data_IF_437495021469
#
_entry.id   IF_437495021469
#
_cell.length_a   1.000
_cell.length_b   1.000
_cell.length_c   1.000
_cell.angle_alpha   90.00
_cell.angle_beta   90.00
_cell.angle_gamma   90.00
#
_symmetry.space_group_name_H-M   'P 1'
#
loop_
_entity.id
_entity.type
_entity.pdbx_description
1 polymer ?
#
# COMPACT_ATOMS: atom_id res chain seq x y z
N UNK A 1 -25.93 -32.46 -40.41
CA UNK A 1 -26.55 -33.50 -41.97
C UNK A 1 -26.68 -32.68 -43.07
N UNK A 2 -26.63 -32.57 -44.02
CA UNK A 2 -26.94 -31.83 -45.35
C UNK A 2 -27.54 -33.14 -45.95
N UNK A 3 -29.32 -31.99 -46.27
CA UNK A 3 -30.58 -32.66 -46.41
C UNK A 3 -29.81 -33.17 -47.89
N UNK A 4 -30.15 -34.45 -48.09
CA UNK A 4 -29.67 -34.70 -49.95
C UNK A 4 -31.28 -35.24 -50.29
N UNK A 5 -32.13 -34.33 -50.52
CA UNK A 5 -33.05 -34.45 -51.20
C UNK A 5 -34.04 -35.98 -50.64
N UNK A 6 -35.49 -35.60 -51.50
CA UNK A 6 -36.10 -37.17 -51.35
C UNK A 6 -35.69 -38.13 -51.86
N UNK A 7 -35.84 -39.27 -51.26
CA UNK A 7 -35.55 -40.52 -52.30
C UNK A 7 -36.65 -40.83 -53.21
N UNK A 8 -35.97 -41.68 -54.34
CA UNK A 8 -37.05 -41.56 -55.49
C UNK A 8 -37.95 -42.96 -55.08
N UNK A 9 -38.99 -42.82 -55.32
CA UNK A 9 -39.97 -43.88 -55.58
C UNK A 9 -40.37 -45.10 -56.14
N UNK A 10 -39.02 -45.23 -57.01
CA UNK A 10 -38.99 -46.44 -57.89
C UNK A 10 -38.75 -47.86 -57.02
N UNK A 11 -39.23 -48.45 -57.55
CA UNK A 11 -38.48 -49.96 -57.55
C UNK A 11 -37.09 -50.15 -56.38
N UNK A 12 -36.57 -51.12 -56.06
CA UNK A 12 -35.10 -51.31 -55.85
C UNK A 12 -34.26 -51.51 -57.30
N UNK A 13 -35.29 -52.46 -57.75
CA UNK A 13 -34.63 -52.75 -59.39
C UNK A 13 -34.27 -51.74 -60.40
N UNK A 14 -35.36 -51.17 -60.56
CA UNK A 14 -35.36 -50.25 -61.38
C UNK A 14 -34.51 -49.10 -60.83
N UNK A 15 -34.01 -48.64 -59.58
CA UNK A 15 -33.43 -47.60 -58.91
C UNK A 15 -31.77 -48.05 -59.76
N UNK A 16 -31.09 -49.62 -59.50
CA UNK A 16 -30.48 -49.98 -59.81
C UNK A 16 -29.54 -50.04 -61.61
N UNK A 17 -30.98 -49.80 -62.03
CA UNK A 17 -30.47 -50.08 -63.40
C UNK A 17 -30.60 -48.54 -64.04
N UNK A 18 -31.22 -47.35 -62.98
CA UNK A 18 -31.70 -45.89 -63.70
C UNK A 18 -32.44 -45.50 -64.94
N UNK A 19 -33.79 -46.44 -64.72
CA UNK A 19 -35.02 -46.38 -65.40
C UNK A 19 -36.42 -46.18 -64.33
N UNK A 20 -37.04 -45.31 -65.61
CA UNK A 20 -38.66 -45.06 -64.85
C UNK A 20 -39.49 -46.28 -64.52
N UNK A 21 -39.78 -46.06 -63.11
CA UNK A 21 -40.52 -47.12 -62.59
C UNK A 21 -42.01 -46.47 -62.71
N UNK A 22 -43.11 -47.44 -63.28
CA UNK A 22 -44.28 -47.46 -63.43
C UNK A 22 -45.51 -47.56 -62.00
N UNK A 23 -44.79 -47.94 -61.59
CA UNK A 23 -44.85 -48.42 -59.80
C UNK A 23 -46.46 -48.82 -59.36
N UNK A 24 -47.04 -50.00 -60.40
CA UNK A 24 -47.47 -50.68 -60.10
C UNK A 24 -47.97 -52.01 -58.78
N UNK A 25 -49.18 -51.37 -58.00
CA UNK A 25 -48.66 -52.52 -56.82
C UNK A 25 -48.33 -53.92 -56.63
N UNK A 26 -48.69 -55.03 -57.58
CA UNK A 26 -48.05 -56.29 -57.55
C UNK A 26 -46.99 -56.57 -58.05
N UNK A 27 -45.98 -55.35 -58.46
CA UNK A 27 -44.86 -55.38 -58.60
C UNK A 27 -44.67 -54.43 -60.32
N UNK A 28 -43.98 -53.91 -60.39
CA UNK A 28 -43.65 -52.98 -61.80
C UNK A 28 -43.39 -53.76 -63.10
N UNK A 29 -43.92 -53.18 -63.90
CA UNK A 29 -44.13 -54.03 -65.56
C UNK A 29 -42.57 -53.99 -65.74
N UNK A 30 -41.49 -52.95 -65.80
CA UNK A 30 -40.55 -53.19 -66.67
C UNK A 30 -39.65 -54.53 -65.31
N UNK A 31 -39.62 -54.74 -64.69
CA UNK A 31 -39.40 -55.85 -63.60
C UNK A 31 -39.96 -57.32 -64.63
N UNK A 32 -40.98 -57.18 -64.69
CA UNK A 32 -41.86 -58.11 -65.06
C UNK A 32 -41.31 -58.59 -66.58
N UNK A 33 -41.33 -57.44 -67.68
CA UNK A 33 -40.82 -57.40 -68.32
C UNK A 33 -39.31 -57.86 -68.53
N UNK A 34 -38.14 -57.72 -68.19
CA UNK A 34 -36.90 -57.87 -67.49
C UNK A 34 -36.97 -59.51 -67.29
N UNK A 35 -37.52 -59.88 -66.82
CA UNK A 35 -38.23 -61.69 -66.16
C UNK A 35 -37.75 -61.46 -64.64
N UNK A 36 -37.35 -60.51 -63.96
CA UNK A 36 -36.93 -60.21 -62.49
C UNK A 36 -38.01 -60.06 -61.44
N UNK A 37 -37.20 -60.74 -60.29
CA UNK A 37 -38.63 -60.66 -59.41
C UNK A 37 -38.89 -58.87 -59.01
N UNK A 38 -40.05 -58.31 -58.61
CA UNK A 38 -39.84 -56.79 -58.26
C UNK A 38 -39.76 -57.04 -57.04
N UNK A 39 -38.84 -56.73 -55.93
CA UNK A 39 -38.86 -56.39 -54.41
C UNK A 39 -39.89 -55.13 -53.68
N UNK A 40 -40.63 -54.46 -54.56
CA UNK A 40 -41.73 -53.61 -54.15
C UNK A 40 -41.02 -52.20 -54.11
N UNK A 41 -41.83 -51.54 -53.21
CA UNK A 41 -41.39 -50.25 -53.03
C UNK A 41 -41.52 -49.73 -51.78
N UNK A 42 -40.00 -48.97 -51.51
CA UNK A 42 -40.06 -48.76 -50.04
C UNK A 42 -40.84 -47.50 -49.44
N UNK A 43 -41.36 -47.53 -48.15
CA UNK A 43 -42.36 -47.08 -47.41
C UNK A 43 -41.86 -45.22 -47.11
N UNK A 44 -41.94 -44.50 -47.26
CA UNK A 44 -41.59 -43.45 -47.45
C UNK A 44 -41.35 -43.02 -45.25
N UNK A 45 -41.21 -43.45 -44.47
CA UNK A 45 -41.23 -43.65 -43.14
C UNK A 45 -40.15 -44.37 -42.52
N UNK A 46 -38.94 -45.28 -43.18
CA UNK A 46 -37.43 -45.55 -43.80
C UNK A 46 -36.69 -44.53 -43.22
N UNK A 47 -36.36 -44.16 -42.51
CA UNK A 47 -35.31 -43.49 -42.28
C UNK A 47 -33.74 -43.97 -42.19
N UNK A 48 -32.84 -43.98 -43.28
CA UNK A 48 -31.79 -44.03 -43.59
C UNK A 48 -30.51 -43.13 -43.03
N UNK A 49 -30.55 -43.60 -41.74
CA UNK A 49 -29.23 -42.62 -41.33
C UNK A 49 -28.02 -43.58 -41.53
N UNK A 50 -27.16 -42.98 -42.40
CA UNK A 50 -25.71 -42.88 -42.67
C UNK A 50 -24.69 -42.46 -41.80
N UNK A 51 -23.57 -43.58 -41.64
CA UNK A 51 -22.81 -42.70 -40.66
C UNK A 51 -21.37 -42.18 -41.23
N UNK A 52 -21.57 -41.06 -41.15
CA UNK A 52 -20.49 -40.33 -41.84
C UNK A 52 -19.38 -39.79 -41.19
N UNK A 53 -19.29 -40.52 -39.79
CA UNK A 53 -18.06 -40.23 -38.96
C UNK A 53 -16.86 -40.17 -39.48
N UNK A 54 -16.56 -41.50 -40.33
CA UNK A 54 -14.99 -41.80 -41.03
C UNK A 54 -14.83 -40.82 -41.73
N UNK A 55 -15.84 -40.26 -43.06
CA UNK A 55 -15.72 -39.07 -44.37
C UNK A 55 -15.18 -37.81 -43.27
N UNK A 56 -16.26 -37.61 -42.01
CA UNK A 56 -15.93 -36.54 -41.39
C UNK A 56 -14.77 -36.19 -40.68
N UNK A 57 -13.70 -38.01 -39.53
CA UNK A 57 -12.67 -37.83 -39.27
C UNK A 57 -11.70 -37.29 -40.35
N UNK A 58 -11.83 -37.96 -41.77
CA UNK A 58 -10.75 -37.85 -43.25
C UNK A 58 -10.96 -36.46 -42.99
N UNK A 59 -12.03 -35.44 -43.07
CA UNK A 59 -11.76 -34.15 -43.07
C UNK A 59 -11.01 -33.71 -42.67
N UNK A 60 -12.02 -33.87 -41.53
CA UNK A 60 -10.63 -33.27 -40.72
C UNK A 60 -9.25 -33.43 -40.19
N UNK A 61 -8.81 -34.67 -40.33
CA UNK A 61 -7.53 -35.17 -40.54
C UNK A 61 -6.78 -34.33 -41.51
N UNK A 62 -7.40 -34.00 -42.60
CA UNK A 62 -7.08 -33.65 -44.14
C UNK A 62 -6.74 -31.81 -43.86
N UNK A 63 -7.59 -31.71 -43.14
CA UNK A 63 -7.90 -30.01 -42.64
C UNK A 63 -6.19 -29.80 -41.75
N UNK A 64 -5.96 -30.60 -41.01
CA UNK A 64 -4.82 -30.35 -40.09
C UNK A 64 -3.17 -31.02 -41.00
N UNK A 65 -3.29 -31.06 -42.26
CA UNK A 65 -2.44 -31.51 -42.65
C UNK A 65 -2.39 -30.38 -43.55
N UNK A 66 -2.89 -29.49 -43.69
CA UNK A 66 -2.79 -28.67 -44.40
C UNK A 66 -2.22 -27.46 -43.69
N UNK A 67 -3.05 -26.77 -42.59
CA UNK A 67 -2.17 -26.32 -41.64
C UNK A 67 -1.09 -26.66 -40.82
N UNK A 68 0.01 -26.23 -41.25
CA UNK A 68 1.30 -26.89 -41.06
C UNK A 68 1.51 -26.38 -39.71
N UNK A 69 1.64 -27.24 -38.41
CA UNK A 69 1.99 -26.63 -36.85
C UNK A 69 2.55 -24.97 -37.59
N UNK A 70 2.19 -23.85 -37.40
CA UNK A 70 2.59 -23.03 -36.75
C UNK A 70 2.98 -23.55 -34.63
N UNK A 71 3.99 -23.50 -34.24
CA UNK A 71 4.09 -23.66 -33.13
C UNK A 71 2.62 -23.88 -31.87
N UNK A 72 3.23 -25.06 -31.41
CA UNK A 72 1.92 -25.42 -30.34
C UNK A 72 1.58 -23.96 -29.87
N UNK A 73 0.61 -23.08 -30.11
CA UNK A 73 -0.11 -22.09 -29.48
C UNK A 73 0.59 -21.91 -27.91
N UNK A 74 0.91 -20.96 -27.49
CA UNK A 74 1.05 -20.48 -26.13
C UNK A 74 -0.65 -20.90 -25.49
N UNK A 75 -1.24 -21.03 -24.78
CA UNK A 75 -2.15 -21.24 -23.80
C UNK A 75 -2.58 -19.64 -23.49
N UNK A 76 -3.30 -19.23 -23.88
CA UNK A 76 -4.04 -17.90 -24.31
C UNK A 76 -3.75 -17.50 -22.96
N UNK A 77 -2.93 -16.29 -23.04
CA UNK A 77 -2.35 -15.42 -21.72
C UNK A 77 -3.30 -14.49 -21.41
N UNK A 78 -4.64 -14.64 -22.02
CA UNK A 78 -5.93 -13.17 -21.96
C UNK A 78 -6.74 -13.79 -20.63
N UNK A 79 -6.40 -15.03 -19.87
CA UNK A 79 -7.09 -15.36 -18.65
C UNK A 79 -6.28 -15.15 -17.74
N UNK A 80 -5.11 -14.66 -17.74
CA UNK A 80 -4.01 -14.40 -16.51
C UNK A 80 -4.03 -12.82 -16.55
N UNK A 81 -4.63 -12.04 -15.00
CA UNK A 81 -4.44 -11.10 -14.81
C UNK A 81 -2.80 -9.98 -15.36
N UNK A 82 -3.02 -9.08 -15.73
CA UNK A 82 -2.16 -8.89 -16.38
C UNK A 82 -1.62 -7.68 -14.93
N UNK A 83 -0.23 -7.63 -14.90
CA UNK A 83 0.68 -7.10 -13.99
C UNK A 83 0.28 -6.09 -13.40
N UNK A 84 -0.56 -4.80 -14.64
CA UNK A 84 -1.33 -3.66 -13.39
C UNK A 84 -2.05 -4.60 -12.67
N UNK A 85 -3.07 -5.08 -13.26
CA UNK A 85 -4.25 -5.77 -12.28
C UNK A 85 -3.83 -6.40 -10.88
N UNK A 86 -2.92 -6.97 -11.19
CA UNK A 86 -2.53 -7.46 -9.82
C UNK A 86 -1.77 -6.30 -8.81
N UNK A 87 -1.05 -5.91 -9.49
CA UNK A 87 -1.13 -4.52 -8.76
C UNK A 87 -1.49 -3.71 -8.49
N UNK A 88 -2.87 -3.57 -8.44
CA UNK A 88 -3.96 -2.58 -8.27
C UNK A 88 -4.42 -3.89 -6.94
N UNK A 89 -4.81 -4.91 -7.27
CA UNK A 89 -5.69 -5.93 -6.53
C UNK A 89 -4.43 -5.51 -5.09
N UNK A 90 -3.44 -5.60 -5.28
CA UNK A 90 -2.53 -5.98 -4.21
C UNK A 90 -2.55 -4.37 -3.27
N UNK A 91 -2.29 -3.43 -3.98
CA UNK A 91 -2.53 -2.17 -3.48
C UNK A 91 -3.64 -2.15 -2.49
N UNK A 92 -4.93 -2.37 -2.98
CA UNK A 92 -5.94 -2.19 -2.32
C UNK A 92 -6.08 -3.19 -1.38
N UNK A 93 -5.52 -4.51 -1.22
CA UNK A 93 -5.59 -5.48 -0.30
C UNK A 93 -4.81 -4.65 0.68
N UNK A 94 -3.44 -4.14 0.62
CA UNK A 94 -2.72 -3.29 1.56
C UNK A 94 -3.19 -1.77 2.25
N UNK A 95 -3.58 -1.33 1.56
CA UNK A 95 -4.00 0.19 1.67
C UNK A 95 -5.38 0.34 2.00
N UNK A 96 -6.54 -0.26 1.36
CA UNK A 96 -7.88 -0.25 0.85
C UNK A 96 -9.04 -0.45 1.60
N UNK A 97 -8.68 -1.79 1.44
CA UNK A 97 -9.66 -3.43 2.19
C UNK A 97 -9.60 -3.29 4.10
N UNK A 98 -10.86 -2.63 4.15
CA UNK A 98 -11.23 -2.12 5.89
C UNK A 98 -10.47 -1.43 6.15
N UNK A 99 -10.03 -0.35 5.65
CA UNK A 99 -9.73 0.99 6.37
C UNK A 99 -10.34 1.88 5.83
N UNK A 100 -10.30 3.06 6.51
CA UNK A 100 -11.57 4.02 6.70
C UNK A 100 -10.68 4.63 5.80
N UNK A 101 -10.98 5.99 4.87
CA UNK A 101 -10.41 6.94 3.98
C UNK A 101 -9.89 7.63 5.36
N UNK A 102 -9.02 7.77 5.85
CA UNK A 102 -7.98 8.83 6.76
C UNK A 102 -6.73 8.59 6.60
N UNK A 103 -6.36 8.01 5.74
CA UNK A 103 -4.54 8.07 5.23
C UNK A 103 -4.79 8.13 4.23
N UNK A 104 -3.64 8.95 3.20
CA UNK A 104 -3.05 9.41 2.08
C UNK A 104 -3.04 7.86 0.98
N UNK A 105 -2.72 6.78 1.65
CA UNK A 105 -2.96 5.83 1.00
C UNK A 105 -4.00 5.29 0.47
N UNK A 106 -4.80 5.30 1.59
CA UNK A 106 -6.55 4.97 1.13
C UNK A 106 -7.31 5.86 0.87
N UNK A 107 -7.11 7.21 0.53
CA UNK A 107 -7.60 8.11 0.20
C UNK A 107 -7.71 8.12 -1.45
N UNK A 108 -7.43 7.66 -1.77
CA UNK A 108 -7.96 7.03 -3.84
C UNK A 108 -8.78 6.64 -3.74
N UNK A 109 -9.38 6.00 -2.78
CA UNK A 109 -10.95 5.72 -3.04
C UNK A 109 -12.06 6.92 -2.93
N UNK A 110 -11.78 7.73 -2.51
CA UNK A 110 -12.53 9.21 -2.64
C UNK A 110 -12.76 9.79 -4.33
N UNK A 111 -11.70 9.16 -5.31
CA UNK A 111 -11.75 9.35 -6.37
C UNK A 111 -11.32 8.05 -7.58
N UNK A 112 -11.32 7.07 -7.06
CA UNK A 112 -11.08 5.85 -7.65
C UNK A 112 -12.42 4.77 -7.48
N UNK A 113 -12.76 3.80 -8.19
CA UNK A 113 -13.21 4.37 -9.30
C UNK A 113 -13.59 5.31 -10.13
N UNK A 114 -13.04 5.90 -11.13
CA UNK A 114 -13.42 7.00 -11.78
C UNK A 114 -15.23 7.64 -11.69
N UNK A 115 -15.85 8.01 -10.76
CA UNK A 115 -17.46 8.59 -11.00
C UNK A 115 -17.80 9.26 -12.13
N UNK A 116 -16.96 10.39 -12.87
CA UNK A 116 -17.18 11.48 -13.89
C UNK A 116 -16.17 12.30 -13.93
N UNK A 117 -15.95 12.11 -15.49
CA UNK A 117 -15.54 12.51 -16.02
C UNK A 117 -13.39 12.09 -15.62
N UNK A 118 -12.81 11.43 -16.94
CA UNK A 118 -11.44 10.86 -16.86
C UNK A 118 -10.89 12.37 -16.68
N UNK A 119 -9.57 11.97 -15.58
CA UNK A 119 -8.35 12.77 -15.14
C UNK A 119 -7.30 12.30 -15.69
N UNK A 120 -6.49 12.22 -17.02
CA UNK A 120 -5.52 11.60 -16.82
C UNK A 120 -4.14 11.71 -15.80
N UNK A 121 -4.02 12.43 -15.47
CA UNK A 121 -3.12 13.12 -14.64
C UNK A 121 -3.15 12.18 -13.28
N UNK A 122 -4.30 11.71 -12.70
CA UNK A 122 -4.66 11.13 -11.05
C UNK A 122 -4.52 9.72 -11.82
N UNK A 123 -5.26 9.55 -12.75
CA UNK A 123 -5.22 7.92 -13.24
C UNK A 123 -3.98 7.61 -13.50
N UNK A 124 -2.96 8.67 -14.04
CA UNK A 124 -1.36 8.03 -14.91
C UNK A 124 -1.07 7.83 -13.15
N UNK A 125 -0.89 8.89 -12.03
CA UNK A 125 -0.32 8.62 -10.80
C UNK A 125 -0.48 7.34 -9.89
N UNK A 126 -2.20 7.47 -9.79
CA UNK A 126 -2.57 5.84 -9.42
C UNK A 126 -1.60 4.71 -9.70
N UNK A 127 -1.79 4.32 -11.09
CA UNK A 127 -1.36 3.37 -12.28
C UNK A 127 0.28 3.43 -11.46
N UNK A 128 0.91 4.25 -11.88
CA UNK A 128 2.20 4.36 -11.02
C UNK A 128 2.76 4.03 -9.57
N UNK A 129 1.95 4.26 -8.77
CA UNK A 129 1.66 3.81 -7.61
C UNK A 129 1.81 2.30 -7.27
N UNK A 130 0.41 1.89 -8.15
CA UNK A 130 0.13 0.76 -8.35
C UNK A 130 1.90 -0.32 -8.34
N UNK A 131 2.53 -0.16 -9.32
CA UNK A 131 3.39 -0.62 -9.78
C UNK A 131 4.39 -0.63 -9.24
N UNK A 132 4.73 0.70 -8.41
CA UNK A 132 5.73 1.19 -7.35
C UNK A 132 5.59 0.26 -6.25
N UNK A 133 3.88 0.13 -5.62
CA UNK A 133 3.98 -0.32 -4.60
C UNK A 133 4.16 -1.65 -5.23
N UNK A 134 4.23 -2.49 -5.85
CA UNK A 134 3.89 -3.82 -6.71
C UNK A 134 5.52 -4.26 -7.06
N UNK A 135 6.39 -3.47 -7.56
CA UNK A 135 7.88 -3.51 -7.22
C UNK A 135 8.82 -3.86 -5.47
N UNK A 136 8.07 -2.45 -4.66
CA UNK A 136 8.76 -2.90 -3.56
C UNK A 136 7.65 -4.35 -2.78
N UNK A 137 6.91 -4.74 -2.40
CA UNK A 137 6.35 -5.81 -1.46
C UNK A 137 6.42 -6.81 -2.22
N UNK A 138 6.61 -6.65 -4.24
CA UNK A 138 7.36 -8.16 -4.55
C UNK A 138 8.45 -8.29 -5.19
N UNK A 139 9.01 -7.53 -5.08
CA UNK A 139 10.49 -7.75 -5.83
C UNK A 139 11.28 -7.36 -7.03
N UNK A 140 9.92 -7.23 -7.61
CA UNK A 140 9.61 -7.25 -9.18
C UNK A 140 9.86 -6.49 -9.50
N UNK A 141 11.31 -6.25 -9.95
CA UNK A 141 11.83 -4.52 -10.58
C UNK A 141 11.33 -4.03 -11.95
N UNK A 142 11.10 -4.89 -12.99
CA UNK A 142 10.18 -4.49 -14.01
C UNK A 142 9.13 -3.49 -13.57
N UNK A 143 7.79 -3.94 -12.69
CA UNK A 143 7.37 -2.61 -12.15
C UNK A 143 7.50 -1.63 -12.02
N UNK A 144 9.29 -1.64 -11.20
CA UNK A 144 9.30 -0.13 -10.94
C UNK A 144 9.97 1.22 -12.43
N UNK A 145 10.56 0.16 -13.15
CA UNK A 145 10.46 0.51 -14.46
C UNK A 145 9.57 1.00 -15.33
N UNK A 146 8.23 0.06 -14.96
CA UNK A 146 7.29 0.40 -16.03
C UNK A 146 6.35 1.71 -15.06
N UNK A 147 6.36 2.27 -13.83
CA UNK A 147 6.35 3.17 -13.01
C UNK A 147 7.00 4.14 -13.05
N UNK A 148 8.41 4.05 -13.26
CA UNK A 148 9.41 5.03 -13.89
C UNK A 148 8.98 6.12 -15.20
N UNK A 149 8.23 5.28 -15.91
CA UNK A 149 8.06 5.55 -17.34
C UNK A 149 6.69 6.20 -17.30
N UNK A 150 5.82 5.85 -17.05
CA UNK A 150 4.62 6.25 -16.23
C UNK A 150 4.87 7.55 -15.50
N UNK A 151 5.79 7.88 -14.59
CA UNK A 151 5.80 9.11 -13.49
C UNK A 151 6.32 10.10 -14.68
N UNK A 152 7.56 9.46 -16.03
CA UNK A 152 7.37 10.64 -16.45
C UNK A 152 6.38 11.05 -17.57
N UNK A 153 5.56 10.42 -17.89
CA UNK A 153 4.28 10.83 -18.40
C UNK A 153 3.20 11.71 -17.24
N UNK A 154 3.04 11.44 -16.36
CA UNK A 154 2.58 12.47 -15.09
C UNK A 154 3.50 13.98 -14.84
N UNK A 155 4.71 13.64 -14.85
CA UNK A 155 4.69 15.27 -15.13
C UNK A 155 4.90 16.12 -16.16
N UNK A 156 4.72 15.68 -17.46
CA UNK A 156 4.04 16.33 -18.46
C UNK A 156 2.20 16.58 -18.68
N UNK A 157 1.68 15.58 -17.68
CA UNK A 157 0.45 16.04 -17.28
C UNK A 157 0.44 17.13 -16.44
N UNK A 158 1.15 17.04 -15.67
CA UNK A 158 1.35 18.12 -14.63
C UNK A 158 1.84 19.17 -15.00
N UNK A 159 2.54 19.48 -15.21
CA UNK A 159 2.74 20.34 -16.57
C UNK A 159 1.70 21.11 -17.02
N UNK A 160 0.96 20.57 -18.01
CA UNK A 160 -0.25 20.60 -18.51
C UNK A 160 -1.58 21.59 -17.69
N UNK A 161 -1.47 20.82 -16.41
CA UNK A 161 -2.68 21.19 -15.29
C UNK A 161 -2.56 22.25 -14.82
N UNK A 162 -0.73 22.45 -14.54
CA UNK A 162 -0.49 23.73 -13.50
C UNK A 162 0.06 25.15 -14.48
N UNK A 163 -0.50 24.52 -15.67
CA UNK A 163 -0.69 26.11 -16.63
C UNK A 163 -2.02 26.80 -16.84
N UNK A 164 -2.92 25.57 -16.38
CA UNK A 164 -4.44 25.90 -16.47
C UNK A 164 -4.80 27.01 -15.25
N UNK A 165 -5.32 27.55 -15.20
CA UNK A 165 -5.81 28.53 -14.28
C UNK A 165 -7.08 27.73 -13.16
N UNK A 166 -7.96 26.71 -14.21
CA UNK A 166 -8.98 26.07 -13.93
C UNK A 166 -8.58 24.29 -13.21
N UNK A 167 -7.69 24.04 -13.97
CA UNK A 167 -7.08 22.69 -13.62
C UNK A 167 -6.05 22.85 -12.26
N UNK A 168 -5.26 23.84 -12.41
CA UNK A 168 -4.51 24.10 -11.09
C UNK A 168 -4.84 23.99 -10.08
N UNK A 169 -5.98 24.20 -9.69
CA UNK A 169 -7.18 24.74 -8.79
C UNK A 169 -8.39 23.16 -8.13
N UNK A 170 -8.24 21.91 -9.32
CA UNK A 170 -8.75 20.92 -8.88
C UNK A 170 -8.01 19.83 -7.58
N UNK A 171 -9.03 19.54 -7.21
CA UNK A 171 -8.09 18.49 -5.76
C UNK A 171 -7.55 17.13 -6.73
N UNK A 172 -8.15 16.51 -7.86
CA UNK A 172 -7.50 15.66 -8.50
C UNK A 172 -6.05 16.05 -8.97
N UNK A 173 -5.77 17.32 -9.17
CA UNK A 173 -4.61 18.14 -9.66
C UNK A 173 -3.36 18.13 -8.15
N UNK A 174 -3.82 18.69 -7.23
CA UNK A 174 -3.28 18.80 -5.79
C UNK A 174 -3.10 17.33 -5.18
N UNK A 175 -3.97 16.22 -5.17
CA UNK A 175 -3.58 14.93 -4.87
C UNK A 175 -2.86 14.31 -5.83
N UNK A 176 -2.74 14.70 -7.24
CA UNK A 176 -1.61 13.72 -7.64
C UNK A 176 -0.11 14.19 -7.55
N UNK A 177 -0.05 16.04 -6.91
CA UNK A 177 1.19 15.98 -6.78
C UNK A 177 1.78 15.70 -5.07
N UNK A 178 0.68 15.35 -4.21
CA UNK A 178 0.79 14.89 -3.49
C UNK A 178 1.12 12.96 -3.52
N UNK A 179 0.29 12.63 -4.65
CA UNK A 179 1.13 11.07 -4.74
C UNK A 179 2.07 11.07 -5.17
N UNK A 180 2.70 12.39 -6.54
CA UNK A 180 3.86 12.15 -6.74
C UNK A 180 5.22 12.17 -5.69
N UNK A 181 5.37 12.89 -4.68
CA UNK A 181 5.96 13.24 -3.26
C UNK A 181 6.31 11.84 -3.26
N UNK A 182 4.79 10.85 -2.66
CA UNK A 182 5.23 9.48 -2.37
C UNK A 182 5.94 8.60 -3.23
N UNK A 183 5.47 8.56 -4.40
CA UNK A 183 6.13 7.99 -5.77
C UNK A 183 7.64 7.85 -5.21
N UNK A 184 8.04 9.69 -5.16
CA UNK A 184 9.70 9.42 -5.43
C UNK A 184 10.19 8.47 -3.98
N UNK A 185 9.53 8.82 -3.10
CA UNK A 185 10.32 7.76 -2.02
C UNK A 185 10.03 6.95 -2.02
N UNK A 186 8.83 5.83 -2.75
CA UNK A 186 9.16 4.44 -3.32
C UNK A 186 9.90 4.00 -4.10
N UNK A 187 10.57 4.88 -5.47
CA UNK A 187 11.16 4.76 -6.32
C UNK A 187 12.99 4.70 -5.59
N UNK A 188 12.94 5.72 -4.94
CA UNK A 188 14.17 6.25 -4.58
C UNK A 188 14.94 5.34 -3.58
N UNK A 189 14.14 4.46 -3.11
CA UNK A 189 14.65 3.23 -1.91
C UNK A 189 15.03 2.38 -2.94
N UNK A 190 14.33 1.65 -3.82
CA UNK A 190 15.17 0.75 -4.51
C UNK A 190 16.43 1.03 -5.22
N UNK A 191 16.74 2.86 -5.65
CA UNK A 191 18.13 3.07 -6.38
C UNK A 191 19.28 3.29 -4.96
N UNK A 192 18.94 3.08 -3.76
CA UNK A 192 20.03 2.96 -2.56
C UNK A 192 20.73 4.81 -2.14
N UNK A 193 19.76 5.81 -3.31
CA UNK A 193 20.42 7.32 -3.21
C UNK A 193 19.80 7.92 -1.48
N UNK A 194 20.30 8.36 -0.55
CA UNK A 194 19.70 8.89 0.09
C UNK A 194 19.11 10.27 0.63
N UNK A 195 19.54 10.83 -0.91
CA UNK A 195 19.07 12.47 -0.86
C UNK A 195 18.06 12.63 -1.48
N UNK A 196 16.70 13.16 -0.53
CA UNK A 196 15.21 13.08 -0.91
C UNK A 196 14.83 14.66 -0.77
N UNK A 197 15.34 15.43 -1.47
CA UNK A 197 14.86 16.69 -1.53
C UNK A 197 13.55 16.54 -2.49
N UNK A 198 12.50 16.72 -1.88
CA UNK A 198 10.77 16.42 -2.22
C UNK A 198 10.54 18.26 -2.77
N UNK A 199 10.94 17.89 -4.11
CA UNK A 199 10.36 19.42 -5.08
C UNK A 199 9.01 19.20 -5.53
N UNK A 200 8.13 18.60 -4.78
CA UNK A 200 6.56 18.13 -5.12
C UNK A 200 5.84 19.38 -3.66
N UNK A 201 6.46 18.84 -2.83
CA UNK A 201 6.01 19.04 -1.46
C UNK A 201 6.04 20.44 -1.65
N UNK A 202 6.94 21.21 -2.78
CA UNK A 202 6.96 22.93 -2.98
C UNK A 202 6.10 23.22 -3.55
N UNK A 203 5.89 22.12 -5.15
CA UNK A 203 4.49 22.50 -5.73
C UNK A 203 2.95 22.38 -4.96
N UNK A 204 3.10 21.25 -4.18
CA UNK A 204 1.82 20.98 -3.28
C UNK A 204 1.27 22.15 -2.33
N UNK A 205 2.15 22.95 -1.53
CA UNK A 205 1.90 23.78 -1.14
C UNK A 205 1.75 25.14 -1.48
N UNK A 206 2.64 25.52 -3.05
CA UNK A 206 1.67 26.60 -3.59
C UNK A 206 0.65 26.41 -4.19
N UNK A 207 0.34 25.24 -4.61
CA UNK A 207 -1.00 24.90 -5.03
C UNK A 207 -1.96 25.35 -4.34
N UNK A 208 -2.01 24.71 -3.14
CA UNK A 208 -2.93 24.99 -2.21
C UNK A 208 -3.12 26.35 -1.61
N UNK A 209 -2.04 26.79 -1.56
CA UNK A 209 -1.83 28.53 -1.05
C UNK A 209 -2.61 29.60 -2.41
N UNK A 210 -2.39 29.15 -3.64
CA UNK A 210 -3.68 29.52 -4.61
C UNK A 210 -4.93 29.23 -4.34
N UNK A 211 -5.50 27.96 -4.19
CA UNK A 211 -7.06 27.77 -3.72
C UNK A 211 -7.22 28.75 -3.11
N UNK A 212 -6.55 29.16 -1.79
CA UNK A 212 -6.99 29.98 -0.35
C UNK A 212 -7.92 29.54 0.34
N UNK A 213 -8.60 30.23 1.18
CA UNK A 213 -9.07 29.34 2.63
C UNK A 213 -10.10 28.66 2.22
N UNK A 214 -10.86 28.53 1.34
CA UNK A 214 -12.05 28.09 1.01
C UNK A 214 -12.13 26.19 1.16
N UNK A 215 -10.74 26.31 0.98
CA UNK A 215 -10.47 24.62 0.64
C UNK A 215 -10.37 24.11 2.70
N UNK A 216 -10.36 24.99 3.13
CA UNK A 216 -10.44 24.18 4.88
C UNK A 216 -11.28 24.11 5.63
N UNK A 217 -12.20 24.58 4.93
CA UNK A 217 -13.89 24.29 5.00
C UNK A 217 -14.76 23.39 4.47
N UNK A 218 -13.76 22.57 3.38
CA UNK A 218 -14.18 21.54 2.68
C UNK A 218 -13.88 20.04 3.39
N UNK A 219 -14.52 18.74 3.25
CA UNK A 219 -13.65 17.69 4.07
C UNK A 219 -12.23 17.69 3.51
N UNK A 220 -12.73 17.71 1.61
CA UNK A 220 -11.70 17.06 0.94
C UNK A 220 -10.12 18.32 1.08
N UNK A 221 -10.91 19.26 1.04
CA UNK A 221 -9.76 19.90 1.02
C UNK A 221 -8.78 20.03 2.48
N UNK A 222 -9.33 20.05 3.42
CA UNK A 222 -8.68 19.60 4.75
C UNK A 222 -8.22 18.65 5.13
N UNK A 223 -8.37 17.84 4.54
CA UNK A 223 -7.98 16.48 4.34
C UNK A 223 -6.44 16.05 3.55
N UNK A 224 -6.74 16.60 2.75
CA UNK A 224 -5.88 16.93 1.66
C UNK A 224 -4.44 17.54 2.26
N UNK A 225 -4.92 19.06 2.66
CA UNK A 225 -4.01 19.62 3.80
C UNK A 225 -3.39 18.98 4.92
N UNK A 226 -3.64 18.24 5.92
CA UNK A 226 -3.53 17.24 6.15
C UNK A 226 -2.57 16.35 6.28
N UNK A 227 -2.73 15.95 4.86
CA UNK A 227 -1.95 14.86 4.49
C UNK A 227 -0.56 15.83 3.72
N UNK A 228 -0.89 17.18 3.37
CA UNK A 228 0.60 18.07 3.08
C UNK A 228 1.33 18.11 4.43
N UNK A 229 0.72 18.64 5.46
CA UNK A 229 1.30 19.05 6.71
C UNK A 229 2.03 17.29 7.14
N UNK A 230 1.95 16.20 6.97
CA UNK A 230 2.62 15.45 7.44
C UNK A 230 3.81 14.89 6.40
N UNK A 231 3.26 15.22 5.59
CA UNK A 231 4.81 14.78 3.97
C UNK A 231 5.34 15.88 4.43
N UNK A 232 5.20 17.25 4.45
CA UNK A 232 6.40 18.54 5.13
C UNK A 232 7.34 18.33 6.00
N UNK A 233 6.39 17.75 7.62
CA UNK A 233 7.11 17.48 8.50
C UNK A 233 7.65 16.38 8.44
N UNK A 234 7.66 15.33 7.97
CA UNK A 234 8.53 14.06 7.29
C UNK A 234 9.75 14.80 7.04
N UNK A 235 9.51 15.35 5.69
CA UNK A 235 10.49 15.76 5.02
C UNK A 235 11.68 16.87 5.54
N UNK A 236 11.12 17.99 6.74
CA UNK A 236 12.24 18.67 7.33
C UNK A 236 12.75 17.59 8.35
N UNK A 237 11.71 17.03 9.24
CA UNK A 237 12.91 15.74 9.97
C UNK A 237 13.66 14.95 9.42
N UNK A 238 13.73 14.79 8.12
CA UNK A 238 14.52 13.78 7.46
C UNK A 238 15.45 14.35 6.83
N UNK A 239 15.54 15.55 6.65
CA UNK A 239 16.38 16.55 5.60
C UNK A 239 17.15 17.52 6.77
N UNK A 240 16.95 17.21 7.93
CA UNK A 240 17.23 17.89 9.15
C UNK A 240 17.16 20.05 8.65
N UNK A 241 16.27 19.93 8.15
CA UNK A 241 16.06 21.68 8.02
C UNK A 241 14.49 22.44 8.49
N UNK A 242 14.14 23.58 8.64
CA UNK A 242 13.82 24.00 9.23
C UNK A 242 11.62 24.20 8.44
N UNK A 243 10.86 24.14 8.72
CA UNK A 243 9.71 24.22 8.15
C UNK A 243 9.54 25.46 7.66
N UNK A 244 9.21 25.45 6.14
CA UNK A 244 9.35 26.28 4.91
C UNK A 244 8.12 28.06 5.76
N UNK A 245 8.54 28.62 5.83
CA UNK A 245 7.95 29.78 6.08
C UNK A 245 6.79 29.95 5.18
N UNK A 246 7.15 29.35 4.16
CA UNK A 246 5.57 29.53 3.23
C UNK A 246 4.43 28.52 3.45
N UNK A 247 4.77 27.16 3.85
CA UNK A 247 3.98 26.42 4.59
C UNK A 247 3.46 26.86 6.13
N UNK A 248 3.91 27.69 6.76
CA UNK A 248 3.45 28.14 7.54
C UNK A 248 2.56 29.48 6.87
N UNK A 249 2.88 29.99 6.78
CA UNK A 249 1.87 30.79 6.07
C UNK A 249 0.58 30.32 5.87
N UNK A 250 0.60 29.37 5.51
CA UNK A 250 -0.55 28.32 4.72
C UNK A 250 -1.16 27.54 5.62
N UNK A 251 -0.36 27.59 7.01
CA UNK A 251 -0.99 26.72 7.97
C UNK A 251 -1.95 27.83 8.84
N UNK A 252 -1.28 29.31 8.80
CA UNK A 252 -1.83 30.38 9.22
C UNK A 252 -3.33 30.85 8.61
N UNK A 253 -3.28 30.69 7.42
CA UNK A 253 -4.39 30.45 6.74
C UNK A 253 -5.51 29.41 6.70
N UNK A 254 -4.71 28.59 7.34
CA UNK A 254 -6.04 27.30 8.25
C UNK A 254 -6.71 27.36 8.69
N UNK A 255 -5.81 28.17 10.02
CA UNK A 255 -6.39 28.52 11.02
C UNK A 255 -7.33 29.71 11.25
N UNK A 256 -7.35 30.50 10.38
CA UNK A 256 -8.54 31.62 10.22
C UNK A 256 -9.75 31.39 9.96
N UNK A 257 -10.02 30.13 8.94
CA UNK A 257 -11.59 29.78 8.76
C UNK A 257 -11.28 28.93 10.21
N UNK A 258 -13.09 28.24 10.15
CA UNK A 258 -13.94 27.39 10.96
C UNK A 258 -13.20 25.84 10.37
N UNK A 259 -11.77 25.92 10.16
CA UNK A 259 -11.56 24.64 10.41
C UNK A 259 -11.44 23.74 11.58
N UNK A 260 -11.89 22.32 11.42
CA UNK A 260 -12.18 21.45 12.30
C UNK A 260 -10.37 21.41 13.31
N UNK A 261 -10.07 22.64 14.03
CA UNK A 261 -8.55 22.04 14.51
C UNK A 261 -8.84 21.07 16.00
N UNK A 262 -9.77 20.53 16.17
CA UNK A 262 -10.52 19.47 17.29
C UNK A 262 -9.80 17.81 16.54
N UNK A 263 -9.62 17.94 15.67
CA UNK A 263 -9.31 16.32 15.40
C UNK A 263 -8.03 15.93 15.75
N UNK A 264 -7.95 14.75 16.52
CA UNK A 264 -6.78 14.35 17.01
C UNK A 264 -5.53 14.35 16.02
N UNK A 265 -5.67 14.06 14.48
CA UNK A 265 -4.70 14.45 13.26
C UNK A 265 -4.05 15.63 13.56
N UNK A 266 -5.28 16.58 13.84
CA UNK A 266 -4.47 17.93 13.23
C UNK A 266 -3.69 17.93 14.80
N UNK A 267 -4.24 17.89 16.16
CA UNK A 267 -3.64 18.27 17.02
C UNK A 267 -2.04 17.61 17.07
N UNK A 268 -2.10 15.78 17.09
CA UNK A 268 -1.11 15.48 16.80
C UNK A 268 0.22 16.01 15.85
N UNK A 269 -0.68 15.92 14.11
CA UNK A 269 0.81 17.22 13.49
C UNK A 269 0.93 18.41 13.93
N UNK A 270 0.36 19.10 15.05
CA UNK A 270 0.68 20.28 15.53
C UNK A 270 1.82 20.03 16.66
N UNK A 271 2.00 18.71 17.03
CA UNK A 271 2.97 18.48 18.13
C UNK A 271 4.27 18.29 16.91
N UNK A 272 4.15 17.60 16.11
CA UNK A 272 5.05 16.84 15.30
C UNK A 272 5.48 18.21 14.57
N UNK A 273 4.74 19.20 14.23
CA UNK A 273 5.51 20.61 13.40
C UNK A 273 6.33 20.93 14.64
N UNK A 274 6.01 21.96 16.12
CA UNK A 274 6.78 21.97 16.90
C UNK A 274 8.02 21.51 17.48
N UNK A 275 7.36 20.06 17.23
CA UNK A 275 8.71 19.17 17.57
C UNK A 275 9.83 19.31 16.65
N UNK A 276 9.24 19.38 15.09
CA UNK A 276 10.53 19.54 13.80
C UNK A 276 11.25 21.09 13.79
N UNK A 277 10.56 22.09 14.26
CA UNK A 277 10.85 23.53 14.53
C UNK A 277 12.50 23.21 15.99
N UNK A 278 11.54 22.62 16.85
CA UNK A 278 12.75 22.32 18.24
C UNK A 278 14.20 21.65 17.69
N UNK A 279 13.84 20.31 16.71
CA UNK A 279 15.00 19.96 16.56
C UNK A 279 16.32 20.83 15.31
N UNK A 280 15.45 21.42 14.81
CA UNK A 280 15.95 22.63 13.68
C UNK A 280 16.51 23.67 14.96
N UNK A 281 15.85 24.21 15.79
CA UNK A 281 16.47 25.44 16.74
C UNK A 281 17.43 24.67 17.76
N UNK A 282 17.68 23.44 18.17
CA UNK A 282 18.94 23.20 18.55
C UNK A 282 20.52 23.01 17.81
N UNK A 283 20.33 22.65 16.17
CA UNK A 283 21.20 23.03 15.48
C UNK A 283 21.58 24.79 15.79
N UNK A 284 20.48 25.32 15.61
CA UNK A 284 20.82 26.71 15.69
C UNK A 284 21.31 27.44 17.19
N UNK A 285 22.07 26.67 17.91
CA UNK A 285 22.37 26.99 18.95
C UNK A 285 21.52 27.86 20.05
N UNK A 286 20.20 27.42 20.14
CA UNK A 286 19.74 27.64 21.37
C UNK A 286 20.17 27.10 22.75
N UNK A 287 19.69 27.70 23.69
CA UNK A 287 19.83 27.60 25.05
C UNK A 287 19.22 26.29 25.64
N UNK A 288 20.06 25.49 25.89
CA UNK A 288 19.75 23.97 26.27
C UNK A 288 19.03 24.08 27.68
N UNK A 289 18.40 25.14 28.36
CA UNK A 289 17.18 24.82 29.55
C UNK A 289 16.20 25.26 28.70
N UNK A 290 15.98 25.83 27.58
CA UNK A 290 14.62 26.55 26.93
C UNK A 290 14.60 24.90 26.24
N UNK A 291 15.70 24.56 25.49
CA UNK A 291 15.34 23.11 24.66
C UNK A 291 14.70 22.09 25.50
N UNK A 292 15.28 21.82 26.89
CA UNK A 292 14.36 20.95 27.72
C UNK A 292 13.27 21.57 28.14
N UNK A 293 12.84 22.25 28.29
CA UNK A 293 11.43 23.06 28.95
C UNK A 293 10.59 22.91 26.86
N UNK A 294 10.72 23.01 26.17
CA UNK A 294 9.99 22.88 25.07
C UNK A 294 9.63 21.52 25.07
N UNK A 295 11.07 20.33 25.03
CA UNK A 295 10.72 19.40 24.99
C UNK A 295 9.52 18.71 25.96
N UNK A 296 9.60 19.08 26.98
CA UNK A 296 8.67 18.76 28.12
C UNK A 296 7.58 19.00 28.19
N UNK A 297 7.30 20.47 27.05
CA UNK A 297 5.67 20.69 27.20
C UNK A 297 5.35 19.91 26.37
N UNK A 298 6.08 19.50 24.91
CA UNK A 298 5.61 18.65 23.94
C UNK A 298 5.43 17.52 24.65
N UNK A 299 6.27 16.65 25.53
CA UNK A 299 6.02 15.30 25.77
C UNK A 299 4.47 15.30 26.62
N UNK A 300 4.37 16.66 27.62
CA UNK A 300 3.03 16.85 27.76
C UNK A 300 1.34 16.81 26.91
N UNK A 301 1.71 17.46 25.77
CA UNK A 301 0.74 17.22 24.77
C UNK A 301 0.57 16.58 24.29
N UNK A 302 1.84 15.38 24.22
CA UNK A 302 1.92 13.88 23.75
C UNK A 302 0.80 12.95 24.51
N UNK A 303 0.99 13.30 25.86
CA UNK A 303 0.32 12.36 27.24
C UNK A 303 -0.95 12.73 27.10
N UNK A 304 -0.93 13.68 26.77
CA UNK A 304 -2.67 14.49 27.04
C UNK A 304 -3.40 13.96 25.77
N UNK A 305 -2.69 13.79 24.41
CA UNK A 305 -3.52 13.11 23.47
C UNK A 305 -3.71 11.56 23.65
N UNK A 306 -3.00 11.26 24.44
CA UNK A 306 -2.86 9.80 24.64
C UNK A 306 -4.35 9.29 25.63
N UNK A 307 -5.04 10.05 26.29
CA UNK A 307 -6.20 10.46 26.70
C UNK A 307 -7.88 10.08 25.71
N UNK A 308 -7.49 10.25 24.53
CA UNK A 308 -8.53 10.15 23.29
C UNK A 308 -7.96 9.36 22.59
N UNK A 309 -6.97 8.38 22.77
CA UNK A 309 -6.99 7.27 22.12
C UNK A 309 -7.84 5.80 22.89
N UNK A 310 -8.44 5.26 21.94
CA UNK A 310 -9.18 4.03 22.53
C UNK A 310 -8.10 2.78 22.68
N UNK A 311 -8.74 2.60 24.51
CA UNK A 311 -8.06 1.88 25.31
C UNK A 311 -7.56 0.45 25.02
N UNK A 312 -7.09 -0.34 25.02
CA UNK A 312 -6.18 -1.77 25.08
C UNK A 312 -5.86 -2.02 26.41
N UNK A 313 -6.02 -3.71 26.01
CA UNK A 313 -5.48 -4.47 27.45
C UNK A 313 -3.90 -4.68 27.80
N UNK A 314 -3.93 -3.60 28.50
CA UNK A 314 -2.19 -3.92 28.93
C UNK A 314 -1.77 -4.77 29.62
N UNK A 315 -0.76 -6.04 29.42
CA UNK A 315 -0.34 -6.97 30.35
C UNK A 315 0.47 -6.42 31.79
N UNK A 316 1.04 -5.43 31.37
CA UNK A 316 2.41 -4.65 32.36
C UNK A 316 1.11 -4.52 33.93
N UNK A 317 -0.06 -4.88 33.51
CA UNK A 317 -1.09 -4.54 34.60
C UNK A 317 -1.30 -5.70 35.58
N UNK A 318 -0.93 -6.97 34.91
CA UNK A 318 -1.32 -8.43 35.31
C UNK A 318 -0.04 -8.82 36.59
N UNK A 319 -1.09 -9.64 37.48
CA UNK A 319 -0.53 -9.87 38.84
C UNK A 319 0.66 -10.86 38.66
N UNK A 320 0.99 -11.33 37.31
CA UNK A 320 2.09 -12.45 37.00
C UNK A 320 3.07 -11.74 37.24
N UNK A 321 4.35 -12.83 37.32
CA UNK A 321 5.85 -12.93 37.49
C UNK A 321 6.51 -12.46 35.99
N UNK A 322 7.39 -11.64 35.87
CA UNK A 322 7.76 -11.00 34.96
C UNK A 322 8.59 -11.90 34.36
N UNK A 323 8.41 -13.19 34.16
CA UNK A 323 9.34 -14.17 33.46
C UNK A 323 7.98 -14.67 32.71
N UNK A 324 7.08 -14.93 33.11
CA UNK A 324 5.63 -15.43 32.11
C UNK A 324 5.13 -14.28 31.36
N UNK A 325 5.73 -12.66 31.75
CA UNK A 325 5.43 -11.47 31.04
C UNK A 325 6.00 -11.53 29.81
N UNK A 326 7.40 -12.09 29.90
CA UNK A 326 8.37 -12.14 28.43
C UNK A 326 7.91 -12.55 27.12
N UNK A 327 6.65 -13.25 27.53
CA UNK A 327 5.96 -14.08 26.22
C UNK A 327 4.22 -14.03 26.14
N UNK A 328 3.95 -12.93 26.37
CA UNK A 328 2.62 -12.53 26.44
C UNK A 328 2.48 -10.62 25.83
N UNK A 329 1.97 -10.45 25.20
CA UNK A 329 1.73 -9.18 24.33
C UNK A 329 0.89 -8.06 24.94
N UNK A 330 0.22 -6.87 24.42
CA UNK A 330 -0.29 -5.96 24.85
C UNK A 330 -1.92 -6.65 23.97
N UNK A 331 -2.63 -6.54 24.33
CA UNK A 331 -4.35 -6.71 23.36
C UNK A 331 -4.88 -5.45 22.71
N UNK A 332 -4.52 -5.12 21.46
CA UNK A 332 -5.07 -3.71 21.03
C UNK A 332 -6.00 -4.02 20.40
N UNK A 333 -7.51 -3.45 20.07
CA UNK A 333 -8.53 -3.59 19.18
C UNK A 333 -8.58 -4.07 17.86
N UNK A 334 -7.26 -2.96 17.28
CA UNK A 334 -7.51 -3.27 15.99
C UNK A 334 -5.84 -2.68 16.02
N UNK A 335 -5.57 -2.39 14.47
CA UNK A 335 -3.79 -2.30 14.27
C UNK A 335 -3.71 -0.66 14.09
N UNK A 336 -4.82 0.10 13.93
CA UNK A 336 -4.58 1.31 14.14
C UNK A 336 -4.66 1.99 15.25
N UNK A 337 -5.22 1.36 15.88
CA UNK A 337 -5.07 1.75 17.66
C UNK A 337 -3.94 1.39 17.91
N UNK A 338 -3.06 0.31 17.82
CA UNK A 338 -1.74 -0.08 17.64
C UNK A 338 -0.85 1.02 17.29
N UNK A 339 -0.92 1.12 16.33
CA UNK A 339 -0.36 2.57 15.31
C UNK A 339 -0.43 3.66 16.23
N UNK A 340 -1.54 4.33 16.28
CA UNK A 340 -1.29 5.43 16.89
C UNK A 340 -0.96 5.34 18.80
N UNK A 341 -0.97 4.61 19.11
CA UNK A 341 -0.20 4.75 20.43
C UNK A 341 1.46 4.66 20.11
N UNK A 342 1.95 3.66 19.55
CA UNK A 342 3.25 3.76 18.62
C UNK A 342 4.00 4.76 18.17
N UNK A 343 2.79 5.40 17.67
CA UNK A 343 3.58 6.66 16.76
C UNK A 343 3.96 8.04 17.81
N UNK A 344 2.90 7.69 19.18
CA UNK A 344 2.86 8.89 19.92
C UNK A 344 4.48 8.22 20.81
N UNK A 345 4.52 7.07 21.23
CA UNK A 345 5.25 6.44 22.66
C UNK A 345 7.03 7.17 21.17
N UNK A 346 6.97 6.46 19.99
CA UNK A 346 8.16 7.06 18.92
C UNK A 346 8.41 8.63 19.36
N UNK A 347 7.83 9.57 19.32
CA UNK A 347 7.70 10.65 19.83
C UNK A 347 8.40 10.91 21.12
N UNK A 348 7.49 10.76 21.94
CA UNK A 348 8.03 10.50 23.15
C UNK A 348 8.88 10.28 23.82
N UNK A 349 9.78 9.21 22.97
CA UNK A 349 10.88 8.47 23.09
C UNK A 349 11.81 9.20 22.33
N UNK A 350 11.85 10.09 21.36
CA UNK A 350 12.83 11.31 20.79
C UNK A 350 12.90 12.43 21.65
N UNK A 351 11.84 12.81 21.90
CA UNK A 351 11.92 14.07 22.97
C UNK A 351 12.33 13.77 24.63
N UNK A 352 12.28 12.54 25.03
CA UNK A 352 13.29 12.10 26.38
C UNK A 352 14.71 12.06 25.63
N UNK A 353 15.04 11.71 25.01
CA UNK A 353 16.79 11.52 24.13
C UNK A 353 17.32 13.04 23.72
N UNK A 354 16.42 13.89 23.48
CA UNK A 354 16.61 15.31 23.53
C UNK A 354 16.86 16.21 24.69
N UNK A 355 15.82 16.08 25.67
CA UNK A 355 15.70 16.36 26.97
C UNK A 355 17.64 15.86 27.60
N UNK A 356 17.75 14.44 27.33
CA UNK A 356 19.02 14.08 28.09
C UNK A 356 20.25 14.18 27.62
N UNK A 357 20.49 14.39 26.36
CA UNK A 357 21.61 14.92 25.42
C UNK A 357 22.08 16.38 25.78
N UNK A 358 20.97 17.07 25.86
CA UNK A 358 20.72 18.47 26.42
C UNK A 358 21.27 19.13 27.74
N UNK A 359 20.65 17.81 28.47
CA UNK A 359 20.67 18.07 30.28
C UNK A 359 22.35 17.62 30.43
N UNK A 360 22.79 16.76 29.87
CA UNK A 360 24.12 16.40 30.03
C UNK A 360 25.02 17.57 29.98
N UNK A 361 24.76 18.79 28.95
CA UNK A 361 25.23 19.28 28.85
C UNK A 361 25.60 20.65 30.21
N UNK A 362 24.35 20.81 30.60
CA UNK A 362 24.32 21.91 31.88
C UNK A 362 24.82 21.21 33.08
N UNK A 363 25.47 20.00 33.60
CA UNK A 363 26.08 19.22 34.15
C UNK A 363 27.08 20.24 34.38
N UNK A 364 28.18 20.21 35.65
CA UNK A 364 29.29 21.35 36.21
C UNK A 364 29.47 22.35 35.49
N UNK A 365 28.13 22.57 35.34
CA UNK A 365 28.12 24.42 34.57
C UNK A 365 27.49 25.73 35.69
N UNK A 366 26.21 24.55 36.40
CA UNK A 366 24.92 25.21 37.40
C UNK A 366 25.06 24.72 38.90
N UNK A 367 24.85 25.79 39.29
CA UNK A 367 24.49 25.13 40.96
C UNK A 367 23.30 24.09 41.42
N UNK A 368 22.62 23.66 40.69
CA UNK A 368 21.90 22.76 40.14
C UNK A 368 21.88 21.32 39.87
N UNK A 369 23.20 20.73 40.35
CA UNK A 369 23.09 19.73 39.45
C UNK A 369 22.65 18.67 39.69
N UNK A 370 21.92 18.94 41.43
CA UNK A 370 20.93 17.50 41.68
C UNK A 370 19.38 17.57 41.17
N UNK A 371 18.92 18.58 40.81
CA UNK A 371 17.80 19.07 39.65
C UNK A 371 18.17 18.43 38.58
N UNK A 372 19.32 18.74 37.54
CA UNK A 372 19.88 18.36 36.79
C UNK A 372 19.83 16.51 36.58
N UNK A 373 20.06 16.31 37.24
CA UNK A 373 20.47 14.45 37.44
C UNK A 373 19.32 13.84 37.79
N UNK A 374 18.41 14.93 38.65
CA UNK A 374 17.50 14.00 38.82
C UNK A 374 16.17 13.86 37.51
N UNK A 375 15.84 15.39 36.79
CA UNK A 375 15.22 14.76 35.60
C UNK A 375 16.20 13.92 34.41
N UNK A 376 16.94 13.94 34.35
CA UNK A 376 17.97 12.70 33.47
C UNK A 376 17.55 11.28 34.56
N UNK A 377 17.54 10.82 35.08
CA UNK A 377 17.04 10.07 35.82
C UNK A 377 15.55 10.02 35.30
N UNK A 378 14.57 10.67 35.08
CA UNK A 378 13.45 10.57 35.47
C UNK A 378 13.19 10.34 33.57
N UNK A 379 14.15 11.24 33.12
CA UNK A 379 13.93 10.85 31.35
C UNK A 379 14.50 9.46 30.82
N UNK A 380 15.63 8.90 31.56
CA UNK A 380 15.86 7.77 31.30
C UNK A 380 14.35 6.31 31.50
N UNK A 381 13.95 6.83 32.59
CA UNK A 381 13.00 6.00 33.64
C UNK A 381 12.14 6.03 32.45
N UNK A 382 11.50 6.79 32.44
CA UNK A 382 10.27 7.35 31.03
C UNK A 382 10.70 6.46 29.93
N UNK A 383 12.07 6.81 29.13
CA UNK A 383 12.31 5.97 27.50
C UNK A 383 12.24 5.14 27.62
N UNK A 384 12.63 3.74 29.12
CA UNK A 384 12.73 2.53 28.98
C UNK A 384 11.42 2.13 29.03
N UNK A 385 10.34 2.99 30.02
CA UNK A 385 9.03 2.27 30.16
C UNK A 385 8.39 2.27 28.70
N UNK A 386 8.39 3.16 27.62
CA UNK A 386 8.46 3.48 26.57
C UNK A 386 8.74 2.46 25.65
N UNK A 387 9.47 2.35 25.93
CA UNK A 387 10.66 0.86 25.04
C UNK A 387 10.08 -0.35 25.32
N UNK A 388 9.43 -0.22 26.27
CA UNK A 388 9.31 -1.80 26.53
C UNK A 388 7.76 -1.51 26.47
N UNK A 389 6.57 -0.81 26.38
CA UNK A 389 5.46 -0.50 25.90
C UNK A 389 5.35 -1.18 24.52
N UNK A 390 6.45 -0.37 23.79
CA UNK A 390 6.04 -0.61 22.11
C UNK A 390 7.11 -2.17 22.20
N UNK A 391 7.94 -2.55 22.98
CA UNK A 391 7.77 -4.10 22.66
C UNK A 391 7.25 -5.41 23.06
N UNK A 392 6.35 -4.69 24.27
CA UNK A 392 4.80 -5.44 24.61
C UNK A 392 3.41 -5.19 23.64
N UNK A 393 3.79 -4.37 22.54
CA UNK A 393 2.37 -4.17 21.57
C UNK A 393 2.84 -5.18 20.37
N UNK A 394 3.74 -5.93 20.36
CA UNK A 394 4.42 -6.78 19.36
C UNK A 394 4.69 -7.98 19.79
N UNK A 395 3.99 -9.14 19.18
CA UNK A 395 4.31 -10.82 20.02
C UNK A 395 5.89 -11.21 19.45
N UNK A 396 6.45 -11.79 20.78
CA UNK A 396 7.96 -12.39 20.56
C UNK A 396 7.61 -13.85 19.79
N UNK A 397 8.88 -13.98 19.17
CA UNK A 397 8.52 -15.58 18.77
C UNK A 397 8.58 -16.71 19.72
N UNK A 398 7.75 -17.36 19.06
CA UNK A 398 7.13 -18.76 19.92
C UNK A 398 6.31 -18.42 20.82
N UNK A 399 5.69 -17.04 21.24
CA UNK A 399 4.53 -16.99 21.96
C UNK A 399 3.12 -17.33 21.06
N UNK A 400 1.98 -17.89 22.07
CA UNK A 400 1.20 -19.06 21.57
C UNK A 400 0.31 -17.42 21.38
N UNK A 401 0.33 -16.33 21.63
CA UNK A 401 -0.65 -15.40 21.31
C UNK A 401 -0.16 -14.68 19.53
N UNK A 402 -1.77 -15.23 19.23
CA UNK A 402 -1.84 -14.42 18.01
C UNK A 402 -2.38 -12.86 18.33
N UNK A 403 -2.22 -12.07 17.58
CA UNK A 403 -2.74 -10.92 17.49
C UNK A 403 -4.31 -10.91 17.24
N UNK A 404 -5.00 -10.50 17.38
CA UNK A 404 -6.58 -10.52 17.29
C UNK A 404 -7.16 -10.27 15.75
N UNK A 405 -5.77 -9.41 15.07
CA UNK A 405 -6.27 -9.35 13.48
C UNK A 405 -4.99 -9.58 12.53
N UNK A 406 -5.25 -9.65 11.63
CA UNK A 406 -3.95 -10.05 10.34
C UNK A 406 -3.42 -8.58 10.38
N UNK A 407 -1.57 -8.91 10.15
CA UNK A 407 -0.91 -7.68 10.14
C UNK A 407 -0.29 -7.77 8.02
N UNK A 408 -1.06 -6.97 7.52
CA UNK A 408 -0.28 -6.73 6.35
C UNK A 408 1.15 -6.74 5.38
N UNK A 409 1.87 -6.77 4.59
CA UNK A 409 3.39 -6.44 4.56
C UNK A 409 3.62 -4.75 4.86
N UNK A 410 2.67 -3.93 4.84
CA UNK A 410 2.85 -2.46 4.61
C UNK A 410 2.62 -2.68 6.22
N UNK A 411 2.30 -2.54 7.10
CA UNK A 411 1.75 -2.63 8.50
C UNK A 411 2.89 -2.88 9.29
N UNK A 412 3.86 -4.10 8.61
CA UNK A 412 4.93 -5.07 9.41
C UNK A 412 6.05 -3.84 9.20
N UNK A 413 6.22 -3.45 8.46
CA UNK A 413 7.45 -1.99 8.10
C UNK A 413 7.01 -1.29 9.02
N UNK A 414 5.71 -0.48 9.05
CA UNK A 414 5.27 0.33 10.39
C UNK A 414 6.02 -0.12 11.52
N UNK A 415 5.70 -1.43 12.29
CA UNK A 415 6.08 -1.94 13.17
C UNK A 415 7.63 -2.52 13.61
N UNK A 416 8.02 -2.48 12.24
CA UNK A 416 9.54 -2.68 12.86
C UNK A 416 9.99 -0.97 12.71
N UNK A 417 9.74 -0.41 12.01
CA UNK A 417 10.36 1.36 12.47
C UNK A 417 9.65 1.20 13.76
N UNK A 418 8.86 1.33 14.35
CA UNK A 418 8.95 1.03 16.09
C UNK A 418 9.45 0.12 16.81
N UNK A 419 9.88 -0.42 16.45
CA UNK A 419 11.23 -1.53 17.21
C UNK A 419 12.43 -0.80 16.65
N UNK A 420 12.60 -0.81 15.82
CA UNK A 420 13.55 0.41 15.31
C UNK A 420 14.49 1.32 16.36
N UNK A 421 13.11 2.12 16.22
CA UNK A 421 13.63 3.63 17.32
C UNK A 421 13.50 3.67 18.79
N UNK A 422 12.90 2.02 18.79
CA UNK A 422 12.86 1.63 20.77
C UNK A 422 14.28 0.83 21.02
N UNK A 423 15.30 0.58 19.47
CA UNK A 423 16.47 -0.22 19.69
C UNK A 423 17.30 0.91 19.77
N UNK A 424 17.60 2.10 19.03
CA UNK A 424 18.87 3.33 19.22
C UNK A 424 17.85 4.16 20.93
N UNK A 425 17.27 3.81 21.54
CA UNK A 425 17.29 4.54 23.00
C UNK A 425 18.24 3.06 23.76
N UNK A 426 18.31 2.10 23.66
CA UNK A 426 18.54 1.34 24.73
C UNK A 426 20.45 1.49 24.84
N UNK A 427 20.79 2.15 25.22
CA UNK A 427 22.02 1.52 26.20
C UNK A 427 22.00 0.63 27.23
N UNK A 428 20.98 0.31 27.62
CA UNK A 428 20.95 -0.76 28.53
C UNK A 428 21.08 -2.07 28.49
N UNK A 429 20.02 -3.32 29.48
CA UNK A 429 20.85 -4.33 29.78
C UNK A 429 21.06 -5.40 28.12
N UNK A 430 21.03 -6.27 28.49
CA UNK A 430 21.43 -7.12 27.00
C UNK A 430 19.64 -7.88 26.77
N UNK A 431 19.37 -8.12 28.17
CA UNK A 431 17.91 -8.74 28.06
C UNK A 431 17.02 -8.04 27.19
N UNK A 432 16.92 -6.59 27.71
CA UNK A 432 15.68 -5.88 26.17
C UNK A 432 16.15 -5.81 25.10
N UNK A 433 17.78 -6.22 24.51
CA UNK A 433 18.04 -6.26 23.19
C UNK A 433 17.62 -7.48 22.83
N UNK A 434 17.52 -8.58 23.26
CA UNK A 434 17.30 -9.82 22.96
C UNK A 434 15.87 -9.79 22.76
N UNK A 435 15.07 -9.23 23.87
CA UNK A 435 13.48 -8.85 23.11
C UNK A 435 13.28 -7.88 22.30
N UNK A 436 13.59 -7.09 21.93
CA UNK A 436 13.46 -6.45 20.89
C UNK A 436 13.98 -6.93 19.37
N UNK A 437 14.86 -8.21 19.31
CA UNK A 437 15.43 -8.98 18.52
C UNK A 437 14.17 -10.13 18.12
N UNK A 438 14.02 -10.81 19.00
CA UNK A 438 13.00 -11.37 18.75
C UNK A 438 11.35 -11.08 18.33
N UNK A 439 10.86 -9.85 18.72
CA UNK A 439 10.12 -9.19 18.12
C UNK A 439 10.18 -8.78 16.48
N UNK A 440 11.47 -8.40 16.20
CA UNK A 440 11.91 -8.33 14.88
C UNK A 440 11.56 -9.23 13.87
N UNK A 441 12.42 -10.74 14.79
CA UNK A 441 12.41 -12.06 14.01
C UNK A 441 10.48 -12.30 13.82
N UNK A 442 9.86 -11.96 14.47
CA UNK A 442 8.20 -12.34 14.50
C UNK A 442 7.71 -11.68 13.72
N UNK A 443 8.01 -10.37 13.55
CA UNK A 443 7.64 -9.30 12.16
C UNK A 443 8.00 -9.66 11.02
N UNK A 444 9.34 -10.09 10.78
CA UNK A 444 10.18 -10.31 9.62
C UNK A 444 9.09 -11.99 8.98
N UNK A 445 8.89 -13.05 9.93
CA UNK A 445 7.80 -14.08 9.36
C UNK A 445 6.92 -13.50 8.95
N UNK A 446 6.43 -12.91 9.12
CA UNK A 446 5.21 -11.82 8.39
C UNK A 446 4.91 -11.32 7.37
N UNK A 447 6.04 -11.01 6.49
CA UNK A 447 6.94 -10.45 5.32
C UNK A 447 7.01 -11.21 3.97
N UNK A 448 6.71 -10.88 3.08
CA UNK A 448 7.37 -11.35 1.77
C UNK A 448 9.12 -11.51 1.88
N UNK A 449 9.87 -12.60 1.38
CA UNK A 449 11.52 -12.87 1.19
C UNK A 449 11.93 -11.69 0.75
N UNK A 450 11.34 -10.82 0.16
CA UNK A 450 12.05 -9.52 -0.91
C UNK A 450 11.99 -8.28 -0.38
N UNK A 451 11.37 -8.32 1.10
CA UNK A 451 11.55 -6.90 1.77
C UNK A 451 12.77 -7.24 2.97
N UNK A 452 12.80 -8.94 3.36
CA UNK A 452 14.29 -8.65 4.33
C UNK A 452 15.51 -8.12 4.13
N UNK A 453 15.99 -8.30 2.93
CA UNK A 453 16.85 -7.70 2.44
C UNK A 453 16.90 -6.48 3.34
N UNK A 454 16.05 -5.44 2.95
CA UNK A 454 16.23 -4.35 2.90
C UNK A 454 16.66 -4.05 4.38
N UNK A 455 15.55 -4.90 5.42
CA UNK A 455 15.54 -4.58 6.84
C UNK A 455 16.67 -5.43 7.52
N UNK A 456 17.74 -6.69 6.95
CA UNK A 456 18.67 -6.80 7.56
C UNK A 456 19.85 -5.85 7.18
N UNK A 457 19.59 -5.13 6.58
CA UNK A 457 20.73 -3.81 6.14
C UNK A 457 20.15 -2.66 6.81
N UNK A 458 18.84 -2.55 7.50
CA UNK A 458 18.89 -1.69 8.62
C UNK A 458 18.97 -1.93 9.95
N UNK A 459 18.89 -3.60 10.90
CA UNK A 459 19.05 -3.90 11.43
C UNK A 459 20.67 -4.36 12.31
N UNK A 460 21.37 -4.36 10.49
CA UNK A 460 23.28 -4.97 11.34
C UNK A 460 23.59 -4.14 12.50
N UNK A 461 24.26 -4.42 12.97
CA UNK A 461 25.33 -3.27 13.88
C UNK A 461 26.29 -2.15 13.08
N UNK A 462 26.50 -2.92 11.66
CA UNK A 462 27.54 -2.15 11.22
C UNK A 462 27.09 -1.14 10.49
N UNK A 463 25.54 -0.36 10.32
CA UNK A 463 25.04 0.16 9.53
C UNK A 463 25.11 1.67 10.41
N UNK A 464 25.89 2.34 9.50
CA UNK A 464 26.07 3.82 10.00
C UNK A 464 24.35 4.44 8.84
N UNK A 465 23.52 4.41 9.16
CA UNK A 465 21.92 4.27 8.78
C UNK A 465 21.58 5.55 9.49
N UNK A 466 22.33 6.48 9.35
CA UNK A 466 21.74 8.08 10.07
C UNK A 466 21.57 7.93 11.54
N UNK A 467 21.79 8.65 12.17
CA UNK A 467 21.18 8.75 13.82
C UNK A 467 19.74 9.60 13.53
N UNK A 468 19.33 9.88 12.53
CA UNK A 468 18.31 10.81 12.45
C UNK A 468 17.06 9.28 11.96
N UNK A 469 16.39 9.14 12.59
CA UNK A 469 15.15 7.86 12.73
C UNK A 469 14.01 8.20 11.65
N UNK A 470 14.45 9.66 11.08
CA UNK A 470 12.93 10.33 10.35
C UNK A 470 13.42 9.94 8.72
N UNK A 471 15.04 9.88 8.80
CA UNK A 471 15.48 9.45 7.41
C UNK A 471 14.96 7.51 7.30
N UNK A 472 15.38 6.92 8.21
CA UNK A 472 14.83 5.78 8.54
C UNK A 472 13.35 5.35 8.05
N UNK A 473 12.37 6.27 8.42
CA UNK A 473 11.23 6.32 8.18
C UNK A 473 10.41 6.45 6.89
N UNK A 474 11.05 7.85 6.36
CA UNK A 474 11.13 7.62 4.84
C UNK A 474 11.77 6.56 3.53
N UNK A 475 12.57 6.01 4.21
CA UNK A 475 13.20 4.47 3.60
C UNK A 475 12.26 3.90 4.06
N UNK A 476 11.54 3.18 5.19
CA UNK A 476 10.68 1.98 5.25
C UNK A 476 9.79 2.17 5.34
N UNK A 477 9.13 3.38 5.51
CA UNK A 477 7.82 3.83 5.89
C UNK A 477 6.57 3.58 4.75
N UNK A 478 5.59 2.85 5.30
CA UNK A 478 4.95 2.84 4.08
C UNK A 478 3.47 3.43 4.04
N UNK A 479 3.33 4.06 4.89
CA UNK A 479 1.82 4.58 5.75
C UNK A 479 1.60 5.66 6.31
N UNK A 480 1.03 6.03 6.53
CA UNK A 480 1.27 7.41 7.17
C UNK A 480 1.80 7.07 9.14
N UNK A 481 2.61 8.57 9.60
CA UNK A 481 2.99 8.89 11.11
C UNK A 481 2.10 9.60 11.41
N UNK A 482 0.91 8.90 11.74
CA UNK A 482 -0.43 10.14 11.86
C UNK A 482 -1.28 9.66 13.52
N UNK A 483 -1.75 9.92 14.27
CA UNK A 483 -2.71 9.35 14.86
C UNK A 483 -4.29 9.35 14.56
#
# INVERSE_FOLDING_TARGET
MVYRGRPSKSCLECRKRDIKCDKKEAGCSQCSRAGLTCSGYQKSTDLVILNETSATAEKVLRKRSLDRPASAGLLSTNLLPTVLQRAKHLYISQYVENAPTMGIYSYMQVFYPSKSDDYPLLETMINTLFMATFSSLQGWRPALYHAQISYGSALSLTRKAIQSPREALLDRTVFSVLLMSIFERLANVEQRGLCIRNGHLKGAFELMALRGSRQFTDEGGAKMFLYLTELVVLDCLANEVDIPPQFLALRQQALEPGADTSSLRWRFLEVMMRYAQLEYAVKAATSAGDIIHQAEALDADLDRLTTYLPSFFSRRQSPEPPIVLANKSDIYPDYNTQRCWNNIRVLRIQLMKLIREHGVQMLGSSADDTRIMAELHESNRRANSLVTDICLSIPGTGANSRLPYEITNVQSNTLLFHLYAAKEILSGPAQSRLSIHERIQFVKEKQSPSQHMTLDYLLSEDNQMSRNIWKVWLFVGREDFSI
#
